data_IF_729512502480
#
_entry.id   IF_729512502480
#
_cell.length_a   1.000
_cell.length_b   1.000
_cell.length_c   1.000
_cell.angle_alpha   90.00
_cell.angle_beta   90.00
_cell.angle_gamma   90.00
#
_symmetry.space_group_name_H-M   'P 1'
#
loop_
_entity.id
_entity.type
_entity.pdbx_description
1 polymer ?
#
# COMPACT_ATOMS: atom_id res chain seq x y z
N UNK A 1 -13.04 1.42 -16.35
CA UNK A 1 -13.64 -0.23 -16.04
C UNK A 1 -14.48 -0.89 -17.20
N UNK A 2 -13.77 -1.89 -17.79
CA UNK A 2 -14.49 -1.99 -19.34
C UNK A 2 -14.60 -3.79 -19.06
N UNK A 3 -14.86 -4.09 -18.03
CA UNK A 3 -14.78 -5.18 -17.27
C UNK A 3 -14.19 -6.77 -17.98
N UNK A 4 -13.33 -5.96 -18.73
CA UNK A 4 -12.28 -7.41 -19.67
C UNK A 4 -11.49 -7.96 -19.13
N UNK A 5 -11.24 -8.35 -17.77
CA UNK A 5 -10.23 -9.10 -17.16
C UNK A 5 -10.78 -10.39 -16.94
N UNK A 6 -10.18 -11.22 -17.35
CA UNK A 6 -10.10 -12.63 -17.53
C UNK A 6 -9.93 -13.16 -16.07
N UNK A 7 -10.12 -14.52 -15.61
CA UNK A 7 -9.32 -15.52 -14.57
C UNK A 7 -7.89 -15.57 -14.86
N UNK A 8 -7.77 -15.48 -16.21
CA UNK A 8 -6.13 -15.90 -16.52
C UNK A 8 -5.36 -14.87 -15.73
N UNK A 9 -5.85 -13.66 -16.31
CA UNK A 9 -5.05 -12.14 -15.99
C UNK A 9 -4.93 -12.03 -14.58
N UNK A 10 -5.68 -12.55 -13.65
CA UNK A 10 -5.71 -12.50 -12.22
C UNK A 10 -4.78 -13.18 -11.47
N UNK A 11 -4.58 -14.31 -12.34
CA UNK A 11 -3.61 -15.64 -11.76
C UNK A 11 -2.00 -15.61 -11.72
N UNK A 12 -0.87 -16.54 -11.33
CA UNK A 12 0.24 -16.56 -11.10
C UNK A 12 1.23 -15.35 -10.31
N UNK A 13 -0.35 -14.55 -9.97
CA UNK A 13 0.33 -13.58 -8.72
C UNK A 13 1.84 -13.97 -7.88
N UNK A 14 3.39 -13.65 -7.29
CA UNK A 14 4.02 -13.70 -6.75
C UNK A 14 4.06 -13.05 -5.40
N UNK A 15 3.60 -11.64 -5.69
CA UNK A 15 3.48 -10.27 -4.57
C UNK A 15 1.91 -9.85 -4.94
N UNK A 16 1.34 -9.34 -3.93
CA UNK A 16 0.13 -8.16 -3.88
C UNK A 16 0.79 -6.95 -3.34
N UNK A 17 0.19 -6.07 -4.18
CA UNK A 17 0.39 -4.22 -3.37
C UNK A 17 -1.21 -4.32 -3.53
N UNK A 18 -1.57 -3.92 -2.11
CA UNK A 18 -2.94 -3.11 -2.28
C UNK A 18 -2.88 -1.42 -1.43
N UNK A 19 -3.27 -0.83 -2.19
CA UNK A 19 -3.83 0.52 -1.85
C UNK A 19 -4.92 0.97 -1.02
N UNK A 20 -4.79 0.75 0.33
CA UNK A 20 -6.29 0.97 0.82
C UNK A 20 -6.02 2.24 1.56
N UNK A 21 -4.78 2.83 1.52
CA UNK A 21 -4.95 4.49 1.16
C UNK A 21 -6.16 5.33 0.59
N UNK A 22 -6.64 4.83 -0.71
CA UNK A 22 -8.16 5.63 -0.81
C UNK A 22 -9.27 5.49 -0.10
N UNK A 23 -9.11 4.78 1.06
CA UNK A 23 -9.85 4.44 1.94
C UNK A 23 -9.95 5.26 3.31
N UNK A 24 -8.54 6.30 3.39
CA UNK A 24 -8.66 6.96 4.63
C UNK A 24 -7.65 6.06 5.46
N UNK A 25 -7.40 4.65 5.40
CA UNK A 25 -6.52 3.68 6.29
C UNK A 25 -5.12 4.41 6.45
N UNK A 26 -4.19 4.65 7.55
CA UNK A 26 -3.00 4.99 7.82
C UNK A 26 -2.08 4.21 8.49
N UNK A 27 -2.86 2.90 8.68
CA UNK A 27 -1.70 1.95 9.36
C UNK A 27 -2.81 0.60 9.19
N UNK A 28 -2.46 -0.36 8.37
CA UNK A 28 -3.28 -1.86 8.47
C UNK A 28 -2.17 -3.08 8.28
N UNK A 29 -2.87 -4.15 8.35
CA UNK A 29 -2.01 -5.61 8.37
C UNK A 29 -2.65 -6.67 6.75
N UNK A 30 -2.16 -6.69 6.17
CA UNK A 30 -2.97 -7.42 5.33
C UNK A 30 -2.71 -8.63 5.31
N UNK A 31 -3.67 -9.43 4.66
CA UNK A 31 -3.90 -10.83 4.45
C UNK A 31 -3.45 -11.02 2.95
N UNK A 32 -2.11 -12.08 3.04
CA UNK A 32 -1.47 -12.73 1.68
C UNK A 32 -2.94 -13.18 1.16
N UNK A 33 -2.46 -13.26 -0.41
CA UNK A 33 -3.30 -14.04 -1.17
C UNK A 33 -2.55 -15.18 -1.57
N UNK A 34 -2.43 -16.13 -0.81
CA UNK A 34 -1.99 -17.69 -1.03
C UNK A 34 -2.05 -18.03 -2.87
N UNK A 35 -1.27 -18.50 -3.34
CA UNK A 35 0.01 -18.82 -2.45
C UNK A 35 1.39 -17.75 -2.39
N UNK A 36 0.93 -16.49 -2.81
CA UNK A 36 1.93 -15.63 -3.03
C UNK A 36 2.95 -15.48 -1.24
N UNK A 37 4.29 -14.55 -1.66
CA UNK A 37 5.09 -14.89 -0.67
C UNK A 37 4.95 -13.52 0.53
N UNK A 38 4.33 -12.32 -0.15
CA UNK A 38 3.90 -11.37 0.89
C UNK A 38 2.67 -10.46 -0.14
N UNK A 39 2.64 -9.47 0.72
CA UNK A 39 1.71 -8.27 0.39
C UNK A 39 2.05 -7.10 0.95
N UNK A 40 2.03 -6.33 0.10
CA UNK A 40 2.66 -4.72 0.41
C UNK A 40 1.26 -3.97 0.46
N UNK A 41 1.20 -2.95 1.86
CA UNK A 41 0.02 -1.93 1.71
C UNK A 41 0.33 -0.71 1.79
N UNK A 42 -0.03 -0.05 0.97
CA UNK A 42 0.31 1.66 0.69
C UNK A 42 -1.06 2.30 1.36
N UNK A 43 -0.88 3.23 2.96
CA UNK A 43 -1.85 3.80 3.42
C UNK A 43 -1.67 5.42 2.57
N UNK A 44 -2.88 5.51 3.43
CA UNK A 44 -2.88 7.32 2.78
C UNK A 44 -1.80 8.24 2.92
N UNK A 45 -1.88 8.97 1.63
CA UNK A 45 -0.96 10.23 1.69
C UNK A 45 -1.27 11.21 3.07
N UNK A 46 -0.45 11.79 3.52
CA UNK A 46 -0.71 12.29 4.96
C UNK A 46 0.48 13.30 5.04
N UNK A 47 0.24 14.90 5.57
CA UNK A 47 0.83 16.07 5.82
C UNK A 47 1.37 15.54 6.48
N UNK A 48 2.63 15.17 7.21
CA UNK A 48 3.32 15.24 8.60
C UNK A 48 4.36 16.00 8.90
N UNK A 49 4.47 16.79 10.11
CA UNK A 49 5.69 17.09 10.40
C UNK A 49 6.52 16.19 10.44
N UNK A 50 8.02 17.10 9.96
CA UNK A 50 9.30 16.14 9.46
C UNK A 50 10.28 17.24 9.96
N UNK A 51 11.88 16.90 10.57
CA UNK A 51 12.80 17.30 10.83
C UNK A 51 13.48 17.13 9.61
N UNK A 52 14.17 18.54 8.87
CA UNK A 52 15.13 18.19 7.76
C UNK A 52 16.20 19.76 7.80
N UNK A 53 17.31 19.44 8.05
CA UNK A 53 18.29 20.49 8.24
C UNK A 53 17.88 21.30 9.34
N UNK A 54 17.63 20.50 10.75
CA UNK A 54 17.34 21.00 11.99
C UNK A 54 16.22 22.14 11.92
N UNK A 55 15.52 22.19 10.88
CA UNK A 55 13.98 22.76 10.67
C UNK A 55 12.56 21.57 10.22
N UNK A 56 11.82 22.59 10.88
CA UNK A 56 10.20 21.33 10.86
C UNK A 56 9.86 21.55 9.36
N UNK A 57 9.82 21.02 9.15
CA UNK A 57 8.84 21.08 7.51
C UNK A 57 7.57 20.43 7.36
N UNK A 58 6.51 20.90 6.81
CA UNK A 58 5.32 19.99 6.54
C UNK A 58 5.76 18.83 5.59
N UNK A 59 5.72 17.68 5.20
CA UNK A 59 5.50 16.82 3.90
C UNK A 59 4.54 16.02 4.10
N UNK A 60 4.00 15.63 2.81
CA UNK A 60 3.70 14.70 2.53
C UNK A 60 4.08 13.25 2.47
N UNK A 61 3.73 12.13 3.36
CA UNK A 61 3.81 10.79 3.84
C UNK A 61 3.10 10.01 3.69
N UNK A 62 4.05 8.20 3.83
CA UNK A 62 2.71 7.31 3.25
C UNK A 62 3.46 6.59 4.38
N UNK A 63 2.81 5.49 5.10
CA UNK A 63 2.87 4.63 5.66
C UNK A 63 2.66 3.35 4.31
N UNK A 64 4.17 2.33 4.57
CA UNK A 64 4.26 1.25 3.94
C UNK A 64 4.40 0.35 5.08
N UNK A 65 3.38 -0.91 4.80
CA UNK A 65 2.96 -2.45 5.78
C UNK A 65 3.04 -3.07 4.71
N UNK A 66 4.00 -3.89 5.23
CA UNK A 66 4.44 -5.36 4.60
C UNK A 66 4.22 -6.44 5.67
N UNK A 67 3.54 -7.39 5.23
CA UNK A 67 3.30 -8.52 5.52
C UNK A 67 4.00 -9.60 4.82
N UNK A 68 5.02 -10.71 5.21
CA UNK A 68 5.24 -11.65 4.80
C UNK A 68 5.02 -13.44 5.57
#
# INVERSE_FOLDING_TARGET
>A
RNKQLTAEDMQGGTFTVNNTGTFGSVSSMGIINHPQAAILQVESIVKKPVVINDMIAIRNMVNLCISI
#
